data_IF_876687995962
#
_entry.id   IF_876687995962
#
_cell.length_a   1.000
_cell.length_b   1.000
_cell.length_c   1.000
_cell.angle_alpha   90.00
_cell.angle_beta   90.00
_cell.angle_gamma   90.00
#
_symmetry.space_group_name_H-M   'P 1'
#
loop_
_entity.id
_entity.type
_entity.pdbx_description
1 polymer ?
#
# COMPACT_ATOMS: atom_id res chain seq x y z
N UNK A 1 -3.69 28.79 -3.47
CA UNK A 1 -2.64 27.98 -3.22
C UNK A 1 -2.62 27.97 -1.93
N UNK A 2 -2.59 27.47 -0.74
CA UNK A 2 -2.33 27.50 0.60
C UNK A 2 -1.11 26.73 0.48
N UNK A 3 0.46 26.68 0.88
CA UNK A 3 1.21 25.96 0.82
C UNK A 3 1.69 25.91 2.07
N UNK A 4 0.43 24.70 2.48
CA UNK A 4 0.45 24.21 4.02
C UNK A 4 1.56 23.09 4.25
N UNK A 5 2.16 22.70 3.02
CA UNK A 5 3.78 21.63 3.12
C UNK A 5 5.01 22.57 2.53
N UNK A 6 5.75 22.20 3.23
CA UNK A 6 6.80 23.02 2.70
C UNK A 6 7.50 21.86 1.78
N UNK A 7 8.27 22.59 0.28
CA UNK A 7 8.86 21.19 -0.20
C UNK A 7 10.14 20.54 0.55
N UNK A 8 10.21 19.15 0.37
CA UNK A 8 11.13 18.22 1.13
C UNK A 8 10.52 18.05 2.85
N UNK A 9 9.51 18.24 3.29
CA UNK A 9 8.53 18.20 4.25
C UNK A 9 8.52 16.55 4.54
N UNK A 10 7.68 15.67 3.05
CA UNK A 10 7.83 14.58 3.06
C UNK A 10 8.92 14.26 1.74
N UNK A 11 9.25 13.58 2.57
CA UNK A 11 10.18 12.40 1.66
C UNK A 11 10.11 11.10 1.36
N UNK A 12 10.27 10.84 -0.22
CA UNK A 12 10.46 9.32 -0.56
C UNK A 12 11.91 8.80 -0.55
N UNK A 13 12.62 7.81 0.43
CA UNK A 13 13.69 7.51 0.24
C UNK A 13 13.96 5.97 -0.49
N UNK A 14 14.88 5.81 -1.82
CA UNK A 14 14.56 4.36 -2.32
C UNK A 14 15.88 4.18 -1.97
N UNK A 15 16.18 2.68 -2.18
CA UNK A 15 17.42 1.98 -1.85
C UNK A 15 18.12 1.50 -3.21
N UNK A 16 19.04 2.14 -3.49
CA UNK A 16 20.38 1.54 -4.10
C UNK A 16 21.42 0.92 -4.10
N UNK A 17 21.66 -0.07 -4.28
CA UNK A 17 22.79 -0.98 -3.73
C UNK A 17 23.89 -0.23 -4.47
N UNK A 18 24.60 -0.51 -3.32
CA UNK A 18 26.22 -0.03 -3.51
C UNK A 18 27.11 -0.13 -4.10
N UNK A 19 27.01 -1.08 -5.04
CA UNK A 19 27.78 -1.55 -6.53
C UNK A 19 26.82 -0.64 -7.09
N UNK A 20 25.73 -0.14 -7.77
CA UNK A 20 24.98 0.51 -8.56
C UNK A 20 25.35 2.17 -8.19
N UNK A 21 25.80 3.03 -9.53
CA UNK A 21 25.78 4.68 -9.13
C UNK A 21 24.44 5.40 -9.05
N UNK A 22 25.31 6.31 -8.21
CA UNK A 22 23.76 7.05 -7.71
C UNK A 22 23.35 8.14 -9.22
N UNK A 23 22.61 7.90 -9.55
CA UNK A 23 21.77 8.43 -10.50
C UNK A 23 20.27 7.94 -10.65
N UNK A 24 19.92 8.60 -11.89
CA UNK A 24 18.46 8.75 -11.56
C UNK A 24 17.51 7.57 -12.42
N UNK A 25 17.92 6.94 -13.00
CA UNK A 25 17.98 5.69 -13.53
C UNK A 25 17.70 4.62 -12.97
N UNK A 26 18.67 4.41 -11.86
CA UNK A 26 19.43 3.52 -11.01
C UNK A 26 17.90 3.97 -9.73
N UNK A 27 17.98 5.13 -9.20
CA UNK A 27 17.09 5.55 -7.92
C UNK A 27 15.36 5.28 -8.90
N UNK A 28 14.90 5.42 -10.45
CA UNK A 28 13.44 5.15 -11.19
C UNK A 28 13.47 3.52 -10.77
N UNK A 29 14.47 2.85 -10.77
CA UNK A 29 14.25 1.13 -10.94
C UNK A 29 13.99 1.00 -9.46
N UNK A 30 14.47 1.38 -8.16
CA UNK A 30 14.38 0.84 -7.22
C UNK A 30 13.20 1.71 -6.88
N UNK A 31 12.89 2.65 -6.75
CA UNK A 31 11.33 3.00 -6.71
C UNK A 31 10.22 2.07 -7.53
N UNK A 32 10.60 1.33 -8.93
CA UNK A 32 9.50 0.78 -10.00
C UNK A 32 9.42 -0.72 -8.89
N UNK A 33 10.57 -1.09 -8.45
CA UNK A 33 10.89 -2.25 -7.20
C UNK A 33 10.17 -2.72 -6.22
N UNK A 34 9.88 -1.00 -5.75
CA UNK A 34 9.17 -0.69 -4.43
C UNK A 34 10.38 -0.89 -3.11
N UNK A 35 11.58 -0.68 -3.92
CA UNK A 35 12.65 -0.51 -2.37
C UNK A 35 12.40 0.65 -1.54
N UNK A 36 11.55 0.87 -1.42
CA UNK A 36 11.14 2.53 -0.91
C UNK A 36 10.35 2.40 0.18
N UNK A 37 10.31 3.71 1.05
CA UNK A 37 9.85 4.45 2.27
C UNK A 37 9.41 5.53 2.30
N UNK A 38 8.51 6.28 2.48
CA UNK A 38 8.05 7.73 2.50
C UNK A 38 8.34 7.94 4.01
N UNK A 39 8.81 9.04 4.05
CA UNK A 39 9.05 9.44 5.39
C UNK A 39 8.73 11.26 5.75
N UNK A 40 8.44 11.74 6.89
CA UNK A 40 8.57 13.13 7.69
C UNK A 40 10.21 13.40 7.93
N UNK A 41 10.46 12.41 8.82
CA UNK A 41 11.59 12.43 9.81
C UNK A 41 12.72 11.45 10.20
N UNK A 42 11.95 10.06 10.62
CA UNK A 42 12.52 8.84 10.55
C UNK A 42 12.92 8.00 9.47
N UNK A 43 14.17 7.86 9.50
CA UNK A 43 14.53 6.27 8.48
C UNK A 43 13.84 5.20 8.77
N UNK A 44 13.85 4.27 7.94
CA UNK A 44 13.71 2.85 8.28
C UNK A 44 14.17 2.04 7.69
N UNK A 45 14.61 0.56 8.23
CA UNK A 45 15.13 -0.42 7.89
C UNK A 45 13.93 -1.54 8.17
N UNK A 46 13.79 -2.50 7.09
CA UNK A 46 12.72 -3.21 7.40
C UNK A 46 12.78 -4.69 6.21
N UNK A 47 13.06 -5.64 6.77
CA UNK A 47 12.90 -6.91 6.51
C UNK A 47 12.23 -8.11 6.95
N UNK A 48 11.69 -8.84 5.60
CA UNK A 48 11.00 -10.10 5.64
C UNK A 48 11.94 -11.25 5.47
N UNK A 49 12.62 -12.38 6.77
CA UNK A 49 13.60 -13.76 5.90
C UNK A 49 14.75 -13.44 5.31
N UNK A 50 15.13 -11.86 5.86
CA UNK A 50 16.12 -11.27 5.24
C UNK A 50 15.97 -10.34 3.71
N UNK A 51 15.14 -10.64 3.31
CA UNK A 51 14.45 -10.07 2.34
C UNK A 51 14.25 -8.27 2.28
N UNK A 52 14.38 -7.53 1.90
CA UNK A 52 14.16 -6.07 1.90
C UNK A 52 12.81 -5.98 1.36
N UNK A 53 12.34 -4.68 1.27
CA UNK A 53 11.07 -3.82 1.27
C UNK A 53 11.03 -4.03 -0.30
N UNK A 54 9.79 -4.46 -0.59
CA UNK A 54 9.80 -4.06 -2.60
C UNK A 54 9.95 -6.05 -2.71
N UNK A 55 10.20 -6.83 -1.92
CA UNK A 55 10.75 -8.08 -2.64
C UNK A 55 9.43 -8.86 -1.86
N UNK A 56 9.21 -10.19 -3.18
CA UNK A 56 8.73 -11.18 -2.68
C UNK A 56 9.40 -12.52 -2.36
N UNK A 57 8.33 -12.89 -1.06
CA UNK A 57 8.89 -14.37 -0.30
C UNK A 57 7.98 -15.05 -0.69
N UNK A 58 8.62 -17.08 -1.09
CA UNK A 58 8.17 -17.45 -1.64
C UNK A 58 7.53 -18.62 -0.22
N UNK A 59 6.37 -19.23 0.09
CA UNK A 59 6.39 -19.90 0.98
C UNK A 59 5.29 -21.24 0.45
N UNK A 60 5.41 -22.19 1.15
CA UNK A 60 4.66 -23.20 0.69
C UNK A 60 3.03 -23.32 1.11
N UNK A 61 2.24 -24.81 0.70
CA UNK A 61 0.77 -24.58 0.71
C UNK A 61 -0.02 -24.76 2.34
N UNK A 62 1.34 -25.11 3.34
CA UNK A 62 1.34 -25.08 4.45
C UNK A 62 1.08 -23.70 5.23
N UNK A 63 1.94 -22.70 4.62
CA UNK A 63 2.01 -21.37 5.62
C UNK A 63 3.57 -21.62 6.01
N UNK A 64 3.88 -20.48 6.64
CA UNK A 64 5.14 -20.26 7.29
C UNK A 64 5.28 -19.88 8.48
N UNK A 65 5.97 -19.90 9.34
CA UNK A 65 6.63 -18.50 10.10
C UNK A 65 7.65 -17.83 9.23
N UNK A 66 7.41 -16.94 9.55
CA UNK A 66 8.43 -15.31 8.38
C UNK A 66 9.55 -14.62 10.02
N UNK A 67 10.16 -14.35 9.52
CA UNK A 67 11.22 -13.20 10.46
C UNK A 67 11.13 -12.09 10.51
N UNK A 68 10.30 -11.46 10.94
CA UNK A 68 10.37 -9.67 10.08
C UNK A 68 11.51 -8.58 11.70
N UNK A 69 12.36 -8.17 10.54
CA UNK A 69 13.53 -7.71 11.32
C UNK A 69 13.37 -5.91 10.86
N UNK A 70 13.65 -5.03 12.02
CA UNK A 70 13.34 -3.58 11.78
C UNK A 70 14.11 -2.93 12.80
N UNK A 71 14.43 -1.72 11.82
CA UNK A 71 15.38 -0.82 12.04
C UNK A 71 14.88 0.39 12.20
N UNK A 72 14.91 1.25 12.88
CA UNK A 72 14.74 3.01 12.95
C UNK A 72 15.62 3.91 13.70
N UNK A 73 16.12 5.20 12.88
CA UNK A 73 16.77 6.09 13.58
C UNK A 73 16.17 7.33 13.40
N UNK A 74 15.84 8.40 14.17
CA UNK A 74 15.16 9.60 14.03
C UNK A 74 16.15 10.87 14.57
N UNK A 75 16.57 11.68 14.27
CA UNK A 75 17.33 12.82 14.60
C UNK A 75 16.35 13.85 15.34
N UNK A 76 14.78 13.78 14.21
CA UNK A 76 14.46 15.41 14.62
C UNK A 76 12.57 14.99 15.52
N UNK A 77 12.45 13.84 14.78
CA UNK A 77 11.13 13.45 15.39
C UNK A 77 11.39 12.10 16.33
N UNK A 78 10.73 12.64 17.60
CA UNK A 78 10.39 11.74 18.61
C UNK A 78 9.64 10.36 18.04
N UNK A 79 9.84 9.88 17.71
CA UNK A 79 8.91 8.13 17.68
C UNK A 79 8.15 7.55 19.01
N UNK A 80 7.15 7.20 18.68
CA UNK A 80 6.17 6.83 19.61
C UNK A 80 6.12 5.00 19.33
N UNK A 81 5.66 4.42 18.44
CA UNK A 81 5.88 3.44 18.41
C UNK A 81 6.19 2.87 16.66
N UNK A 82 6.57 1.69 16.46
CA UNK A 82 6.17 1.15 15.58
C UNK A 82 5.01 -0.07 15.35
N UNK A 83 4.58 -0.37 14.18
CA UNK A 83 3.80 -1.54 13.71
C UNK A 83 3.48 -1.60 12.90
N UNK A 84 3.27 -3.30 12.55
CA UNK A 84 3.80 -4.34 11.57
C UNK A 84 2.18 -4.23 11.27
N UNK A 85 2.14 -4.63 9.88
CA UNK A 85 0.55 -3.80 9.09
C UNK A 85 0.67 -5.17 8.53
N UNK A 86 -0.10 -6.24 8.06
CA UNK A 86 -0.47 -7.41 7.43
C UNK A 86 -1.84 -6.98 7.33
N UNK A 87 -2.11 -7.05 5.27
CA UNK A 87 -3.15 -6.78 4.42
C UNK A 87 -4.51 -5.59 4.87
N UNK A 88 -3.60 -4.55 5.59
CA UNK A 88 -4.11 -3.63 6.21
C UNK A 88 -4.83 -3.25 7.65
N UNK A 89 -4.47 -4.67 8.61
CA UNK A 89 -4.43 -4.62 9.72
C UNK A 89 -3.64 -4.52 10.64
N UNK A 90 -3.40 -3.55 12.02
CA UNK A 90 -1.72 -3.81 12.35
C UNK A 90 -2.19 -5.05 13.32
N UNK A 91 -1.34 -6.50 13.17
CA UNK A 91 -1.00 -6.91 13.68
C UNK A 91 0.22 -6.95 14.83
N UNK A 92 0.97 -6.61 14.65
CA UNK A 92 2.11 -6.13 15.89
C UNK A 92 2.30 -4.71 16.46
N UNK A 93 2.95 -4.56 17.54
CA UNK A 93 2.93 -3.07 18.27
C UNK A 93 3.99 -2.83 18.90
N UNK A 94 5.30 -2.35 18.76
CA UNK A 94 6.29 -1.56 19.94
C UNK A 94 5.77 0.28 20.28
N UNK A 95 5.88 0.05 21.40
CA UNK A 95 6.03 1.64 21.89
C UNK A 95 7.88 1.64 21.86
N UNK A 96 7.95 2.58 21.72
CA UNK A 96 9.50 3.41 21.33
C UNK A 96 9.83 4.55 22.57
N UNK A 97 10.71 4.72 23.25
CA UNK A 97 11.11 5.56 24.04
C UNK A 97 12.31 6.27 23.34
N UNK A 98 12.74 5.65 22.90
CA UNK A 98 14.67 6.22 22.02
C UNK A 98 14.64 6.74 20.67
N UNK A 99 15.32 7.36 20.40
CA UNK A 99 15.72 7.63 19.36
C UNK A 99 16.11 6.51 17.63
N UNK A 100 16.87 5.67 18.17
CA UNK A 100 17.40 4.62 17.32
C UNK A 100 17.17 3.16 18.34
N UNK A 101 16.64 2.52 17.17
CA UNK A 101 15.86 0.99 17.89
C UNK A 101 15.60 0.59 16.74
N UNK A 102 15.83 -0.79 16.82
CA UNK A 102 15.73 -2.42 16.47
C UNK A 102 14.83 -3.32 16.72
N UNK A 103 14.23 -4.13 16.09
CA UNK A 103 13.53 -4.89 16.68
C UNK A 103 13.05 -6.32 15.62
N UNK A 104 12.51 -7.07 16.49
CA UNK A 104 12.22 -8.12 15.46
C UNK A 104 10.82 -9.05 16.12
N UNK A 105 10.39 -9.50 15.07
CA UNK A 105 8.71 -10.34 15.70
C UNK A 105 8.89 -11.63 14.00
N UNK A 106 8.44 -12.34 15.01
CA UNK A 106 8.20 -13.71 14.00
C UNK A 106 6.48 -13.77 14.18
N UNK A 107 6.26 -14.01 12.60
CA UNK A 107 5.05 -14.02 12.68
C UNK A 107 4.11 -14.70 11.62
N UNK A 108 3.20 -15.45 11.89
CA UNK A 108 2.79 -16.77 11.32
C UNK A 108 1.76 -16.27 9.89
N UNK A 109 2.37 -16.97 8.71
CA UNK A 109 1.35 -16.90 7.69
C UNK A 109 1.00 -17.82 7.16
N UNK A 110 -0.38 -17.40 7.05
CA UNK A 110 -1.12 -19.49 6.01
C UNK A 110 -2.22 -18.96 4.90
N UNK A 111 -1.43 -17.72 4.33
CA UNK A 111 -2.48 -17.25 3.37
C UNK A 111 -1.41 -15.71 2.80
N UNK A 112 -1.90 -15.84 1.17
CA UNK A 112 -0.86 -14.49 1.03
C UNK A 112 -1.34 -13.34 1.54
N UNK A 113 0.05 -12.67 1.85
CA UNK A 113 0.33 -11.48 2.68
C UNK A 113 1.23 -10.43 2.16
N UNK A 114 0.84 -9.34 2.06
CA UNK A 114 1.65 -8.17 2.67
C UNK A 114 1.72 -7.53 3.97
N UNK A 115 3.33 -7.35 4.13
CA UNK A 115 3.77 -7.11 5.01
C UNK A 115 4.24 -5.55 5.07
N UNK A 116 3.58 -4.43 5.74
CA UNK A 116 4.78 -3.33 6.04
C UNK A 116 4.74 -3.20 7.00
N UNK A 117 5.76 -1.89 7.57
CA UNK A 117 6.00 -1.09 8.58
C UNK A 117 5.47 -0.01 9.23
N UNK A 118 4.97 0.74 9.81
CA UNK A 118 4.46 1.68 10.00
C UNK A 118 5.23 2.41 11.47
N UNK A 119 5.46 3.74 11.06
CA UNK A 119 6.01 4.19 12.08
C UNK A 119 5.75 5.99 12.54
N UNK A 120 5.03 5.43 13.88
CA UNK A 120 4.46 6.78 14.62
C UNK A 120 5.31 7.78 15.18
N UNK A 121 5.07 8.88 15.34
CA UNK A 121 5.89 9.94 16.16
C UNK A 121 5.02 11.18 16.03
N UNK A 122 5.91 12.20 16.99
CA UNK A 122 4.66 12.93 17.53
C UNK A 122 6.28 13.80 17.94
N UNK A 123 5.29 15.51 17.40
CA UNK A 123 6.13 16.39 18.19
C UNK A 123 6.18 16.96 19.49
N UNK A 124 6.85 17.20 20.11
CA UNK A 124 5.97 17.75 21.64
C UNK A 124 5.01 19.15 21.60
N UNK A 125 3.62 18.69 22.22
CA UNK A 125 2.62 19.80 22.17
C UNK A 125 1.91 19.39 20.35
N UNK A 126 1.65 18.35 20.04
CA UNK A 126 1.58 17.83 18.68
C UNK A 126 0.48 16.77 18.92
N UNK A 127 -0.40 16.24 17.42
CA UNK A 127 -0.36 15.26 17.98
C UNK A 127 0.17 13.79 17.02
N UNK A 128 -0.13 12.99 17.12
CA UNK A 128 0.81 11.78 16.69
C UNK A 128 0.26 11.48 15.30
N UNK A 129 1.27 11.44 14.72
CA UNK A 129 1.49 11.35 13.01
C UNK A 129 2.24 9.90 12.82
N UNK A 130 1.54 9.42 11.49
CA UNK A 130 1.99 8.41 10.66
C UNK A 130 3.79 8.88 10.04
N UNK A 131 4.72 9.19 10.36
CA UNK A 131 6.10 9.23 10.47
C UNK A 131 7.27 8.76 9.26
N UNK A 132 6.68 7.72 9.54
CA UNK A 132 7.26 6.87 8.15
C UNK A 132 6.08 6.19 7.96
N UNK A 133 6.54 5.61 6.64
CA UNK A 133 5.52 3.97 5.87
C UNK A 133 6.65 3.33 4.82
N UNK A 134 6.78 2.19 5.62
CA UNK A 134 7.29 0.89 4.05
C UNK A 134 6.53 0.75 3.12
N UNK A 135 7.38 0.40 1.73
CA UNK A 135 6.47 -0.23 1.00
C UNK A 135 6.70 -1.97 1.79
N UNK A 136 5.90 -2.38 0.86
CA UNK A 136 5.60 -3.77 1.50
C UNK A 136 6.50 -5.28 0.76
N UNK A 137 6.63 -6.00 2.24
CA UNK A 137 6.87 -7.23 1.29
C UNK A 137 6.31 -7.72 0.98
N UNK A 138 6.14 -8.61 -0.23
CA UNK A 138 5.04 -9.53 -0.85
C UNK A 138 5.31 -10.93 -0.24
N UNK A 139 4.28 -11.57 0.40
CA UNK A 139 4.18 -13.48 1.04
C UNK A 139 3.54 -13.63 0.21
N UNK A 140 3.89 -15.03 -0.78
CA UNK A 140 2.97 -15.75 -1.45
C UNK A 140 2.92 -17.02 -1.05
N UNK A 141 1.83 -17.44 -0.68
CA UNK A 141 1.46 -19.17 -0.49
C UNK A 141 1.02 -19.56 -1.24
N UNK A 142 1.60 -20.65 -1.31
CA UNK A 142 1.25 -21.63 -2.81
C UNK A 142 -0.26 -21.89 -2.40
N UNK A 143 -1.18 -21.84 -3.67
CA UNK A 143 -2.15 -21.97 -3.30
C UNK A 143 -3.37 -21.28 -3.48
N UNK A 144 -2.91 -20.11 -2.52
CA UNK A 144 -3.21 -18.72 -2.03
C UNK A 144 -3.47 -17.44 -3.20
N UNK A 145 -4.19 -17.10 -2.93
CA UNK A 145 -4.60 -15.54 -3.71
C UNK A 145 -4.61 -14.33 -2.55
N UNK A 146 -3.86 -13.15 -3.08
CA UNK A 146 -3.50 -12.13 -2.62
C UNK A 146 -5.18 -10.57 -2.41
N UNK A 147 -6.21 -11.52 -3.25
CA UNK A 147 -7.35 -11.06 -3.63
C UNK A 147 -8.50 -11.24 -2.31
N UNK A 148 -9.21 -10.18 -1.76
CA UNK A 148 -10.11 -10.07 -0.90
C UNK A 148 -11.11 -9.48 -1.90
N UNK A 149 -12.46 -10.48 -1.38
CA UNK A 149 -13.95 -10.35 -2.07
C UNK A 149 -14.34 -8.83 -1.75
N UNK A 150 -14.06 -8.37 -0.08
CA UNK A 150 -14.54 -7.58 0.16
C UNK A 150 -13.90 -6.02 -0.32
N UNK A 151 -12.36 -6.33 -0.56
CA UNK A 151 -11.78 -5.13 -1.17
C UNK A 151 -12.26 -4.98 -2.69
N UNK A 152 -12.78 -6.07 -3.59
CA UNK A 152 -13.03 -6.15 -5.00
C UNK A 152 -14.49 -5.76 -4.78
N UNK A 153 -14.86 -5.60 -4.04
CA UNK A 153 -16.24 -5.35 -3.77
C UNK A 153 -16.33 -3.23 -3.54
N UNK A 154 -15.83 -2.94 -2.71
CA UNK A 154 -15.59 -1.60 -2.46
C UNK A 154 -15.00 -0.70 -3.92
N UNK A 155 -13.81 -1.83 -4.39
CA UNK A 155 -13.22 -0.96 -5.22
C UNK A 155 -14.59 -1.17 -6.71
N UNK A 156 -15.16 -2.06 -6.86
CA UNK A 156 -16.53 -2.10 -7.52
C UNK A 156 -17.78 -0.88 -7.31
N UNK A 157 -17.44 -0.62 -6.37
CA UNK A 157 -18.29 0.11 -5.33
C UNK A 157 -18.30 1.91 -5.83
N UNK A 158 -17.10 2.04 -5.63
CA UNK A 158 -15.79 3.36 -6.21
C UNK A 158 -16.32 3.44 -7.47
N UNK A 159 -16.06 2.69 -8.78
CA UNK A 159 -16.24 2.36 -10.05
C UNK A 159 -17.49 3.20 -10.53
N UNK A 160 -18.68 2.48 -9.96
CA UNK A 160 -20.12 2.87 -10.11
C UNK A 160 -20.47 4.34 -9.58
N UNK A 161 -19.75 4.98 -8.41
CA UNK A 161 -19.39 6.30 -8.08
C UNK A 161 -18.96 6.93 -8.93
N UNK A 162 -18.36 6.89 -9.64
CA UNK A 162 -17.24 7.46 -10.96
C UNK A 162 -18.11 7.86 -11.74
N UNK A 163 -18.42 6.51 -12.05
CA UNK A 163 -19.79 6.71 -13.05
C UNK A 163 -20.64 7.67 -13.43
N UNK A 164 -21.46 7.22 -12.22
CA UNK A 164 -22.88 8.26 -11.33
C UNK A 164 -22.47 9.68 -11.64
N UNK A 165 -20.99 9.98 -11.25
CA UNK A 165 -20.54 11.38 -10.85
C UNK A 165 -20.13 11.94 -12.35
N UNK A 166 -19.27 11.08 -13.44
CA UNK A 166 -19.70 11.51 -14.66
C UNK A 166 -20.45 11.70 -15.29
N UNK A 167 -21.69 10.88 -14.64
CA UNK A 167 -23.36 10.82 -15.89
C UNK A 167 -24.11 11.90 -15.47
N UNK A 168 -24.17 12.59 -14.07
CA UNK A 168 -24.66 13.57 -13.07
C UNK A 168 -24.49 14.83 -13.06
N UNK A 169 -23.01 14.98 -12.54
CA UNK A 169 -22.30 16.68 -12.45
C UNK A 169 -20.67 16.47 -12.62
N UNK A 170 -20.35 15.58 -13.15
CA UNK A 170 -18.69 15.58 -13.92
C UNK A 170 -18.68 16.96 -15.06
N UNK A 171 -17.83 17.84 -14.81
CA UNK A 171 -17.59 18.41 -15.83
C UNK A 171 -17.56 18.16 -17.46
N UNK A 172 -18.37 18.42 -18.26
CA UNK A 172 -17.96 17.42 -19.72
C UNK A 172 -17.14 18.86 -20.29
N UNK A 173 -15.60 18.35 -20.63
CA UNK A 173 -14.77 18.89 -21.76
C UNK A 173 -15.67 18.79 -23.14
N UNK A 174 -15.63 17.81 -23.71
CA UNK A 174 -16.37 17.35 -24.80
C UNK A 174 -16.86 15.84 -25.08
N UNK A 175 -18.05 15.74 -26.05
CA UNK A 175 -18.76 14.61 -25.92
C UNK A 175 -17.92 13.65 -26.52
N UNK A 176 -16.80 13.20 -26.93
CA UNK A 176 -15.82 12.52 -27.59
C UNK A 176 -15.58 12.22 -26.22
N UNK A 177 -14.31 12.77 -25.61
CA UNK A 177 -13.91 12.82 -24.25
C UNK A 177 -14.72 12.58 -23.41
N UNK A 178 -15.97 12.32 -23.16
CA UNK A 178 -17.18 11.99 -22.09
C UNK A 178 -16.78 10.79 -22.42
N UNK A 179 -17.75 10.35 -23.52
CA UNK A 179 -17.57 8.73 -24.31
C UNK A 179 -16.57 8.08 -23.78
N UNK A 180 -15.14 8.42 -24.34
CA UNK A 180 -14.23 7.66 -24.22
C UNK A 180 -13.88 7.51 -22.89
N UNK A 181 -14.10 8.62 -22.06
CA UNK A 181 -13.71 8.13 -20.26
C UNK A 181 -14.87 7.36 -19.89
N UNK A 182 -15.95 7.25 -20.01
CA UNK A 182 -17.41 6.76 -19.88
C UNK A 182 -16.57 4.66 -20.25
N UNK A 183 -16.71 4.87 -21.32
CA UNK A 183 -16.70 3.62 -21.78
C UNK A 183 -15.37 2.70 -21.27
N UNK A 184 -14.12 3.69 -21.49
CA UNK A 184 -13.08 2.93 -20.30
C UNK A 184 -13.05 2.06 -19.03
N UNK A 185 -14.31 3.59 -18.65
CA UNK A 185 -14.26 2.96 -16.76
C UNK A 185 -15.49 2.04 -16.58
N UNK A 186 -16.33 1.70 -17.57
CA UNK A 186 -17.23 0.73 -17.84
C UNK A 186 -16.95 -0.59 -18.35
N UNK A 187 -15.95 -0.38 -19.14
CA UNK A 187 -15.11 -1.63 -19.41
C UNK A 187 -14.26 -1.87 -18.04
N UNK A 188 -13.73 -1.65 -17.37
CA UNK A 188 -12.56 -2.30 -16.19
C UNK A 188 -13.73 -2.71 -15.15
N UNK A 189 -14.76 -2.15 -14.87
CA UNK A 189 -16.21 -2.63 -14.16
C UNK A 189 -16.44 -3.77 -14.30
N UNK A 190 -16.98 -4.01 -16.05
CA UNK A 190 -17.47 -5.35 -16.66
C UNK A 190 -16.20 -6.54 -15.96
N UNK A 191 -14.78 -6.12 -16.32
CA UNK A 191 -13.58 -6.79 -15.75
C UNK A 191 -13.40 -7.60 -14.94
N UNK A 192 -13.66 -6.57 -13.99
CA UNK A 192 -13.80 -6.84 -12.29
C UNK A 192 -14.94 -7.60 -11.77
N UNK A 193 -16.08 -7.20 -12.61
CA UNK A 193 -17.26 -7.91 -11.86
C UNK A 193 -17.49 -9.28 -12.30
N UNK A 194 -16.70 -9.37 -13.53
CA UNK A 194 -16.98 -11.17 -14.25
C UNK A 194 -16.04 -11.72 -13.59
N UNK A 195 -14.58 -11.48 -13.53
CA UNK A 195 -13.83 -11.95 -12.33
C UNK A 195 -14.19 -12.25 -11.00
N UNK A 196 -14.95 -11.38 -10.19
CA UNK A 196 -15.52 -11.82 -9.46
C UNK A 196 -16.58 -12.80 -9.08
N UNK A 197 -17.42 -12.53 -10.24
CA UNK A 197 -18.97 -14.22 -10.23
C UNK A 197 -17.62 -15.50 -10.74
N UNK A 198 -16.42 -15.15 -11.64
CA UNK A 198 -15.59 -16.21 -12.01
C UNK A 198 -15.10 -17.30 -10.70
N UNK A 199 -14.79 -16.36 -9.28
CA UNK A 199 -14.24 -16.51 -8.30
C UNK A 199 -15.31 -16.88 -7.10
N UNK A 200 -17.00 -17.51 -7.91
CA UNK A 200 -17.69 -17.50 -6.56
C UNK A 200 -18.50 -16.19 -6.06
N UNK A 201 -17.53 -14.84 -6.20
CA UNK A 201 -18.40 -14.00 -5.47
C UNK A 201 -19.58 -13.03 -5.77
N UNK A 202 -20.54 -13.54 -5.43
CA UNK A 202 -22.19 -12.62 -5.73
C UNK A 202 -22.42 -11.94 -5.12
N UNK A 203 -22.78 -10.47 -5.60
CA UNK A 203 -23.46 -9.36 -4.63
C UNK A 203 -24.62 -8.87 -5.23
N UNK A 204 -25.43 -8.13 -4.72
CA UNK A 204 -26.74 -7.55 -5.17
C UNK A 204 -26.27 -6.11 -6.00
N UNK A 205 -26.61 -5.86 -7.15
CA UNK A 205 -26.43 -4.77 -8.05
C UNK A 205 -27.35 -3.55 -8.05
N UNK A 206 -26.67 -2.49 -7.83
CA UNK A 206 -27.47 -1.12 -7.89
C UNK A 206 -28.41 -0.89 -9.13
N UNK A 207 -29.52 -0.83 -9.42
CA UNK A 207 -30.45 -0.62 -10.54
C UNK A 207 -29.92 0.30 -11.90
N UNK A 208 -28.40 1.37 -11.32
CA UNK A 208 -27.99 1.93 -12.28
C UNK A 208 -27.00 1.14 -13.38
N UNK A 209 -26.75 -0.05 -13.40
CA UNK A 209 -26.37 -0.94 -14.63
C UNK A 209 -26.71 -2.05 -15.14
N UNK A 210 -28.08 -1.61 -15.23
CA UNK A 210 -29.13 -2.82 -15.61
C UNK A 210 -29.85 -2.43 -17.30
N UNK A 211 -29.25 -0.93 -18.20
CA UNK A 211 -29.70 -0.75 -18.91
C UNK A 211 -28.70 -0.80 -20.09
N UNK A 212 -27.98 -1.75 -19.89
CA UNK A 212 -27.18 -1.69 -21.43
C UNK A 212 -27.18 -3.22 -21.88
N UNK A 213 -28.30 -3.45 -22.22
CA UNK A 213 -28.44 -4.88 -23.04
C UNK A 213 -28.54 -4.56 -24.84
#
# INVERSE_FOLDING_TARGET
MSAATAVGMVRTYARIPEDMPFDYDNWMKAVKRGETFVTVGPLLEFTVNGKPMGSWVHVNASGATVDVEWRIASVTMPVTSVELVANGMMIEKRSIDSRDMDGHWSVRIDRCTWLALLVRGRYPGQQEIVAAHSSPVMIQVEGSDFRSAADELTILEQIEGSLAYLDSVGPRADEITYKRMRMKIETVYQRLHHRMHQNGYFHSHTHATEHSG
#
